data_IF_673926806404
#
_entry.id   IF_673926806404
#
_cell.length_a   1.000
_cell.length_b   1.000
_cell.length_c   1.000
_cell.angle_alpha   90.00
_cell.angle_beta   90.00
_cell.angle_gamma   90.00
#
_symmetry.space_group_name_H-M   'P 1'
#
loop_
_entity.id
_entity.type
_entity.pdbx_description
1 polymer ?
#
# COMPACT_ATOMS: atom_id res chain seq x y z
N UNK A 1 -0.61 5.87 18.93
CA UNK A 1 -0.21 4.61 19.25
C UNK A 1 0.14 4.33 17.46
N UNK A 2 1.59 3.76 17.88
CA UNK A 2 1.54 2.87 16.19
C UNK A 2 0.80 1.84 15.72
N UNK A 3 0.25 2.26 14.42
CA UNK A 3 -0.75 1.78 13.77
C UNK A 3 0.06 0.39 12.72
N UNK A 4 -0.61 -0.72 12.71
CA UNK A 4 -0.18 -1.64 11.85
C UNK A 4 -1.03 -1.83 10.43
N UNK A 5 -0.21 -1.70 9.56
CA UNK A 5 -0.45 -1.45 8.22
C UNK A 5 -0.06 -2.77 7.17
N UNK A 6 -0.93 -3.02 6.66
CA UNK A 6 -0.61 -4.55 5.68
C UNK A 6 -0.17 -4.16 3.87
N UNK A 7 0.94 -4.47 3.73
CA UNK A 7 0.84 -3.72 2.36
C UNK A 7 0.71 -4.68 1.37
N UNK A 8 -0.36 -5.18 0.54
CA UNK A 8 -0.20 -5.99 -0.64
C UNK A 8 1.21 -5.59 -2.23
N UNK A 9 1.79 -5.74 -1.68
CA UNK A 9 2.53 -5.74 -3.25
C UNK A 9 4.23 -4.86 -1.99
N UNK A 10 5.51 -5.38 -2.17
CA UNK A 10 6.63 -5.15 -1.54
C UNK A 10 7.46 -4.11 -2.30
N UNK A 11 7.11 -3.72 -4.07
CA UNK A 11 7.76 -2.64 -4.37
C UNK A 11 7.30 -1.55 -4.32
N UNK A 12 6.03 -1.46 -5.33
CA UNK A 12 5.53 -0.35 -5.00
C UNK A 12 5.13 0.04 -3.61
N UNK A 13 4.61 -0.38 -2.67
CA UNK A 13 3.88 -0.40 -2.03
C UNK A 13 5.03 0.22 -1.07
N UNK A 14 6.30 -0.32 -1.22
CA UNK A 14 7.23 0.18 -0.27
C UNK A 14 7.42 2.02 -0.11
N UNK A 15 7.05 2.38 -1.34
CA UNK A 15 7.07 4.15 -0.77
C UNK A 15 6.22 4.68 -0.08
N UNK A 16 4.61 4.11 -0.07
CA UNK A 16 3.87 4.03 1.25
C UNK A 16 4.28 3.91 2.43
N UNK A 17 4.93 2.47 2.38
CA UNK A 17 5.62 1.90 3.66
C UNK A 17 6.50 2.88 4.66
N UNK A 18 7.72 3.66 3.51
CA UNK A 18 8.82 4.32 3.92
C UNK A 18 7.88 5.31 4.42
N UNK A 19 7.09 6.22 4.23
CA UNK A 19 6.42 7.12 4.79
C UNK A 19 5.42 7.00 5.85
N UNK A 20 5.13 6.01 5.99
CA UNK A 20 4.29 5.10 7.26
C UNK A 20 5.55 4.87 8.32
N UNK A 21 6.70 4.05 7.90
CA UNK A 21 7.49 3.89 8.92
C UNK A 21 8.37 5.03 9.66
N UNK A 22 8.47 6.19 8.87
CA UNK A 22 9.21 7.27 8.86
C UNK A 22 8.16 8.07 10.06
N UNK A 23 6.82 8.40 10.09
CA UNK A 23 5.82 8.53 11.09
C UNK A 23 5.88 7.70 12.09
N UNK A 24 6.44 6.35 12.38
CA UNK A 24 6.57 5.88 13.43
C UNK A 24 5.68 4.41 13.54
N UNK A 25 4.87 4.28 12.39
CA UNK A 25 4.31 2.98 12.59
C UNK A 25 4.56 1.78 11.94
N UNK A 26 4.08 0.60 11.90
CA UNK A 26 4.38 -0.53 11.39
C UNK A 26 3.80 -0.98 10.15
N UNK A 27 4.67 -1.70 9.85
CA UNK A 27 4.74 -2.00 8.15
C UNK A 27 4.73 -3.46 7.71
N UNK A 28 3.70 -4.17 7.58
CA UNK A 28 4.05 -5.97 6.99
C UNK A 28 3.59 -5.69 5.40
N UNK A 29 4.92 -5.72 4.72
CA UNK A 29 4.94 -5.80 3.03
C UNK A 29 4.80 -7.35 2.72
N UNK A 30 3.66 -7.62 1.66
CA UNK A 30 3.41 -8.92 1.35
C UNK A 30 4.16 -9.31 -0.10
N UNK A 31 4.49 -9.97 -0.20
CA UNK A 31 5.36 -10.44 -1.20
C UNK A 31 5.95 -11.86 -1.12
N UNK A 32 6.72 -12.35 -2.45
CA UNK A 32 7.09 -14.03 -2.47
C UNK A 32 7.88 -13.51 -1.33
N UNK A 33 8.45 -15.52 -0.94
CA UNK A 33 9.27 -15.54 0.59
C UNK A 33 10.28 -15.57 -0.02
N UNK A 34 11.13 -15.67 -0.91
CA UNK A 34 12.85 -14.66 -1.12
C UNK A 34 13.07 -13.56 -1.22
N UNK A 35 11.63 -12.54 -1.64
CA UNK A 35 11.78 -11.39 -1.08
C UNK A 35 11.23 -10.75 0.27
N UNK A 36 10.53 -11.06 0.50
CA UNK A 36 10.05 -11.40 2.37
C UNK A 36 11.41 -11.36 3.15
N UNK A 37 12.07 -13.02 2.96
CA UNK A 37 13.30 -13.08 3.45
C UNK A 37 14.75 -12.12 2.74
N UNK A 38 14.44 -11.88 2.14
CA UNK A 38 15.56 -10.55 1.90
C UNK A 38 15.37 -9.38 2.52
N UNK A 39 13.96 -8.86 2.32
CA UNK A 39 13.64 -7.53 3.07
C UNK A 39 13.71 -7.61 4.35
N UNK A 40 13.01 -8.68 5.21
CA UNK A 40 13.47 -8.93 6.90
C UNK A 40 14.76 -8.82 6.79
N UNK A 41 15.90 -9.42 5.77
CA UNK A 41 17.68 -9.49 6.63
C UNK A 41 17.73 -8.09 6.28
N UNK A 42 17.73 -7.49 5.03
CA UNK A 42 18.58 -6.28 4.33
C UNK A 42 17.49 -4.86 5.04
N UNK A 43 16.00 -4.55 5.13
CA UNK A 43 15.15 -3.94 5.11
C UNK A 43 14.94 -3.70 3.81
N UNK A 44 13.93 -2.51 3.93
CA UNK A 44 13.90 -1.51 2.41
C UNK A 44 14.54 -0.50 1.97
N UNK A 45 15.12 -0.28 1.17
CA UNK A 45 15.80 1.27 0.52
C UNK A 45 14.54 2.15 -0.27
N UNK A 46 14.71 2.93 -0.01
CA UNK A 46 13.79 3.70 -1.09
C UNK A 46 14.60 5.48 -1.37
N UNK A 47 14.91 5.46 -2.80
CA UNK A 47 15.72 6.11 -3.53
C UNK A 47 14.95 7.34 -3.90
N UNK A 48 14.97 8.58 -3.14
CA UNK A 48 13.90 9.78 -3.43
C UNK A 48 14.84 11.28 -4.00
N UNK A 49 14.08 11.94 -4.95
CA UNK A 49 14.87 12.74 -5.24
C UNK A 49 14.26 14.45 -4.66
N UNK A 50 14.78 14.74 -3.30
CA UNK A 50 14.54 15.74 -2.97
C UNK A 50 14.13 17.56 -3.16
N UNK A 51 13.81 18.14 -3.05
CA UNK A 51 13.36 19.36 -3.68
C UNK A 51 15.04 20.18 -3.24
N UNK A 52 15.97 20.82 -4.05
CA UNK A 52 16.81 21.26 -4.63
C UNK A 52 18.24 20.36 -3.99
N UNK A 53 17.87 19.04 -4.01
CA UNK A 53 18.92 18.07 -3.79
C UNK A 53 19.76 17.73 -5.08
N UNK A 54 20.74 17.91 -5.60
CA UNK A 54 21.36 17.27 -6.64
C UNK A 54 21.42 15.49 -7.45
N UNK A 55 21.06 14.95 -6.01
CA UNK A 55 21.10 13.25 -5.80
C UNK A 55 19.98 12.79 -5.07
N UNK A 56 19.87 12.13 -5.56
CA UNK A 56 18.56 10.78 -4.97
C UNK A 56 19.39 10.61 -3.42
N UNK A 57 18.46 10.63 -2.52
CA UNK A 57 18.68 10.32 -0.95
C UNK A 57 18.16 9.04 -0.86
N UNK A 58 18.93 8.17 -0.52
CA UNK A 58 18.40 7.04 0.22
C UNK A 58 18.15 6.91 1.82
N UNK A 59 16.78 6.65 1.64
CA UNK A 59 16.02 6.18 3.10
C UNK A 59 16.13 4.56 3.13
N UNK A 60 16.83 4.58 4.13
CA UNK A 60 16.53 3.25 4.59
C UNK A 60 15.52 2.37 5.67
N UNK A 61 15.19 1.78 5.51
CA UNK A 61 13.60 1.38 6.46
C UNK A 61 14.01 0.70 7.95
N UNK A 62 15.62 0.20 8.03
CA UNK A 62 16.14 0.02 9.24
C UNK A 62 16.25 1.37 10.40
N UNK A 63 16.31 2.76 9.39
CA UNK A 63 16.88 3.72 10.33
C UNK A 63 15.62 4.37 10.96
N UNK A 64 14.37 3.76 10.57
CA UNK A 64 13.46 4.50 10.57
C UNK A 64 12.76 4.13 11.94
N UNK A 65 11.31 5.28 12.86
CA UNK A 65 11.21 4.60 14.17
C UNK A 65 10.42 3.65 13.87
N UNK A 66 9.31 3.31 12.31
CA UNK A 66 8.27 2.27 12.80
C UNK A 66 9.34 0.93 12.02
N UNK A 67 8.47 -0.22 12.61
CA UNK A 67 8.55 -1.25 12.73
C UNK A 67 8.14 -2.01 11.32
N UNK A 68 9.52 -2.65 10.31
CA UNK A 68 8.89 -3.32 9.25
C UNK A 68 8.71 -4.77 9.20
N UNK A 69 8.31 -5.69 8.39
CA UNK A 69 8.58 -6.90 8.41
C UNK A 69 7.90 -7.38 6.99
N UNK A 70 8.40 -8.67 6.36
CA UNK A 70 7.33 -8.90 5.24
C UNK A 70 7.33 -10.19 5.55
N UNK A 71 6.15 -10.96 4.50
CA UNK A 71 5.91 -12.18 4.59
C UNK A 71 4.93 -12.41 3.02
N UNK A 72 5.04 -14.21 2.82
CA UNK A 72 4.09 -14.06 1.54
C UNK A 72 2.34 -14.02 2.26
N UNK A 73 1.60 -14.33 1.62
CA UNK A 73 0.14 -14.27 1.40
C UNK A 73 -0.39 -14.99 2.52
N UNK A 74 0.39 -16.69 2.12
CA UNK A 74 -0.24 -17.52 3.33
C UNK A 74 -0.33 -17.31 4.67
N UNK A 75 0.86 -16.43 5.41
CA UNK A 75 1.33 -16.52 6.64
C UNK A 75 0.50 -14.81 7.36
N UNK A 76 -0.01 -14.22 6.44
CA UNK A 76 -1.17 -13.26 7.20
C UNK A 76 -2.08 -13.87 7.59
N UNK A 77 -2.62 -12.96 9.41
CA UNK A 77 -3.66 -12.77 9.25
C UNK A 77 -4.17 -11.92 9.68
N UNK A 78 -5.18 -11.36 9.11
CA UNK A 78 -6.08 -9.80 8.99
C UNK A 78 -5.95 -9.26 10.01
N UNK A 79 -6.41 -9.88 11.14
CA UNK A 79 -6.51 -9.76 12.77
C UNK A 79 -5.45 -8.67 13.33
N UNK A 80 -4.75 -8.50 12.83
CA UNK A 80 -3.38 -8.00 13.51
C UNK A 80 -2.86 -6.70 12.56
N UNK A 81 -3.91 -6.09 12.00
CA UNK A 81 -3.56 -4.65 10.90
C UNK A 81 -5.16 -3.90 11.59
N UNK A 82 -4.92 -2.72 11.22
CA UNK A 82 -5.33 -1.74 11.14
C UNK A 82 -5.95 -0.70 10.02
N UNK A 83 -5.76 -1.00 8.16
CA UNK A 83 -5.67 -0.38 7.29
C UNK A 83 -4.60 -1.55 6.29
N UNK A 84 -5.38 -1.85 5.13
CA UNK A 84 -4.60 -2.63 3.76
C UNK A 84 -4.14 -1.73 2.85
N UNK A 85 -3.03 -1.52 2.68
CA UNK A 85 -2.75 -0.68 1.29
C UNK A 85 -2.50 -1.76 0.07
N UNK A 86 -3.56 -1.58 -0.84
CA UNK A 86 -3.43 -2.13 -2.53
C UNK A 86 -2.62 -1.88 -2.97
N UNK A 87 -1.48 -2.20 -3.45
CA UNK A 87 0.06 -1.66 -4.46
C UNK A 87 0.37 -2.80 -5.53
N UNK A 88 -0.43 -3.74 -6.05
CA UNK A 88 -0.13 -4.28 -6.85
C UNK A 88 -0.75 -3.60 -8.18
N UNK A 89 -0.26 -4.39 -9.21
CA UNK A 89 -0.85 -4.30 -10.62
C UNK A 89 -2.54 -4.91 -10.27
N UNK A 90 -3.52 -4.55 -11.27
CA UNK A 90 -4.83 -5.37 -11.21
C UNK A 90 -4.52 -7.03 -11.58
N UNK A 91 -3.50 -7.27 -12.60
CA UNK A 91 -3.97 -8.42 -13.03
C UNK A 91 -3.34 -9.55 -11.84
N UNK A 92 -2.14 -9.16 -10.84
CA UNK A 92 -1.37 -9.76 -9.98
C UNK A 92 -2.44 -10.62 -9.00
N UNK A 93 -4.08 -9.81 -8.52
CA UNK A 93 -4.58 -10.32 -7.42
C UNK A 93 -5.12 -11.54 -7.85
N UNK A 94 -5.20 -11.74 -9.19
CA UNK A 94 -5.90 -12.99 -9.55
C UNK A 94 -5.20 -14.50 -9.68
N UNK A 95 -3.56 -13.89 -8.61
CA UNK A 95 -3.18 -15.31 -8.30
C UNK A 95 -3.68 -15.67 -6.91
N UNK A 96 -3.29 -17.03 -6.98
CA UNK A 96 -3.92 -17.87 -6.00
C UNK A 96 -3.91 -17.74 -4.05
N UNK A 97 -2.95 -17.45 -4.23
CA UNK A 97 -2.38 -17.21 -2.71
C UNK A 97 -2.94 -15.99 -1.87
N UNK A 98 -2.73 -14.98 -3.04
CA UNK A 98 -3.35 -13.01 -3.02
C UNK A 98 -4.90 -13.47 -3.28
N UNK A 99 -5.46 -14.26 -4.12
CA UNK A 99 -7.29 -14.31 -3.62
C UNK A 99 -7.49 -15.29 -2.50
N UNK A 100 -6.55 -16.10 -2.21
CA UNK A 100 -6.73 -16.18 -0.20
C UNK A 100 -7.10 -15.31 0.80
N UNK A 101 -5.81 -14.39 0.02
CA UNK A 101 -5.93 -13.35 0.70
C UNK A 101 -6.85 -12.22 1.30
N UNK A 102 -7.44 -11.86 -0.78
CA UNK A 102 -8.04 -10.88 -0.30
C UNK A 102 -9.55 -11.49 0.22
N UNK A 103 -10.02 -12.47 0.33
CA UNK A 103 -11.03 -13.22 0.69
C UNK A 103 -11.10 -12.79 2.14
N UNK A 104 -9.85 -13.35 3.08
CA UNK A 104 -9.63 -13.22 4.43
C UNK A 104 -9.94 -11.41 5.08
N UNK A 105 -9.02 -10.44 4.11
CA UNK A 105 -9.49 -8.98 4.34
C UNK A 105 -10.24 -8.70 4.22
N UNK A 106 -11.50 -9.24 3.33
CA UNK A 106 -13.19 -8.43 3.14
C UNK A 106 -13.91 -9.48 4.04
N UNK A 107 -13.31 -10.69 4.38
CA UNK A 107 -14.18 -11.37 5.43
C UNK A 107 -13.59 -10.61 7.28
N UNK A 108 -12.28 -9.99 7.13
CA UNK A 108 -12.40 -9.38 8.45
C UNK A 108 -12.88 -7.95 8.69
N UNK A 109 -13.28 -7.60 7.29
CA UNK A 109 -13.79 -6.06 6.97
C UNK A 109 -12.94 -4.80 7.49
N UNK A 110 -11.67 -5.21 7.09
CA UNK A 110 -10.74 -3.98 6.76
C UNK A 110 -10.72 -2.98 5.99
N UNK A 111 -10.60 -1.85 6.48
CA UNK A 111 -10.72 -0.87 5.70
C UNK A 111 -9.39 -0.78 4.39
N UNK A 112 -9.18 -0.67 3.18
CA UNK A 112 -8.51 -0.90 2.08
C UNK A 112 -8.20 0.09 1.16
N UNK A 113 -6.91 0.92 1.42
CA UNK A 113 -7.03 1.95 0.57
C UNK A 113 -5.81 1.64 -0.68
N UNK A 114 -6.19 1.64 -2.09
CA UNK A 114 -5.77 1.53 -3.21
C UNK A 114 -4.78 2.93 -3.54
N UNK A 115 -3.57 2.09 -3.90
CA UNK A 115 -2.55 3.54 -4.34
C UNK A 115 -2.46 2.67 -5.82
N UNK A 116 -3.11 1.86 -6.86
CA UNK A 116 -3.18 1.26 -7.88
C UNK A 116 -3.58 2.24 -8.90
N UNK A 117 -3.33 2.03 -9.87
CA UNK A 117 -2.82 2.92 -10.67
C UNK A 117 -4.74 2.28 -11.93
N UNK A 118 -4.90 1.69 -11.83
CA UNK A 118 -6.60 1.26 -11.81
C UNK A 118 -7.01 1.19 -10.63
N UNK A 119 -8.37 1.49 -10.51
CA UNK A 119 -9.33 1.50 -9.32
C UNK A 119 -9.79 0.43 -9.08
N UNK A 120 -10.08 0.18 -7.83
CA UNK A 120 -10.89 -1.29 -7.40
C UNK A 120 -12.01 -1.06 -7.59
N UNK A 121 -12.61 -2.31 -8.12
CA UNK A 121 -14.40 -1.90 -8.61
C UNK A 121 -15.12 -2.04 -7.35
N UNK A 122 -14.91 -2.11 -6.41
CA UNK A 122 -15.57 -1.64 -5.04
C UNK A 122 -15.99 -0.49 -4.70
N UNK A 123 -14.71 0.60 -5.13
CA UNK A 123 -14.67 1.40 -5.09
C UNK A 123 -15.44 2.21 -6.12
N UNK A 124 -15.08 2.08 -7.62
CA UNK A 124 -16.11 2.82 -8.59
C UNK A 124 -17.54 2.06 -8.56
N UNK A 125 -18.00 1.73 -7.68
CA UNK A 125 -19.73 1.05 -6.97
C UNK A 125 -19.97 2.11 -6.16
N UNK A 126 -18.92 2.94 -5.60
CA UNK A 126 -19.41 3.99 -5.12
C UNK A 126 -19.66 5.45 -5.60
N UNK A 127 -19.35 5.36 -6.84
CA UNK A 127 -19.83 6.92 -7.61
C UNK A 127 -21.06 6.44 -8.37
N UNK A 128 -21.70 7.05 -8.18
CA UNK A 128 -23.75 7.52 -8.64
C UNK A 128 -23.53 6.52 -10.07
N UNK A 129 -22.97 7.58 -10.78
CA UNK A 129 -22.52 7.72 -12.60
C UNK A 129 -22.37 6.00 -13.13
N UNK A 130 -21.28 5.37 -11.98
CA UNK A 130 -20.69 4.19 -12.67
C UNK A 130 -21.49 2.90 -11.66
N UNK A 131 -22.22 3.27 -10.42
CA UNK A 131 -22.43 2.06 -9.93
C UNK A 131 -23.64 0.83 -10.16
N UNK A 132 -24.32 1.37 -11.53
CA UNK A 132 -24.79 0.60 -12.06
C UNK A 132 -24.52 0.15 -13.35
N UNK A 133 -23.44 0.37 -13.89
CA UNK A 133 -22.21 0.04 -15.20
C UNK A 133 -22.13 -1.49 -15.10
N UNK A 134 -21.97 -2.39 -16.04
CA UNK A 134 -21.23 -3.51 -16.01
C UNK A 134 -19.53 -3.11 -16.41
N UNK A 135 -19.23 -3.30 -15.61
CA UNK A 135 -17.41 -2.91 -15.36
C UNK A 135 -16.68 -4.25 -15.79
N UNK A 136 -17.25 -5.30 -15.84
CA UNK A 136 -16.35 -6.70 -15.02
C UNK A 136 -15.33 -6.72 -16.36
N UNK A 137 -15.68 -6.60 -17.70
CA UNK A 137 -15.17 -7.07 -19.36
C UNK A 137 -13.55 -5.87 -19.21
N UNK A 138 -13.94 -5.05 -17.92
CA UNK A 138 -12.57 -3.48 -17.73
C UNK A 138 -11.57 -4.54 -16.90
N UNK A 139 -11.81 -5.95 -16.27
CA UNK A 139 -11.09 -6.31 -15.47
C UNK A 139 -10.19 -7.48 -15.83
N UNK A 140 -9.00 -7.45 -14.97
CA UNK A 140 -8.56 -9.56 -15.68
C UNK A 140 -9.37 -10.02 -15.10
N UNK A 141 -9.56 -9.92 -13.63
CA UNK A 141 -11.12 -10.83 -12.91
C UNK A 141 -11.69 -9.70 -12.06
N UNK A 142 -12.93 -9.80 -12.33
CA UNK A 142 -13.73 -8.88 -11.06
C UNK A 142 -14.13 -9.58 -9.96
N UNK A 143 -14.04 -11.02 -10.27
CA UNK A 143 -14.46 -11.78 -8.96
C UNK A 143 -13.51 -11.74 -7.90
N UNK A 144 -12.77 -11.55 -7.84
CA UNK A 144 -11.65 -10.73 -6.84
C UNK A 144 -12.27 -10.36 -5.85
N UNK A 145 -13.22 -9.14 -6.42
CA UNK A 145 -13.49 -8.16 -5.64
C UNK A 145 -14.83 -8.41 -5.51
N UNK A 146 -15.60 -9.16 -5.14
CA UNK A 146 -16.78 -9.75 -5.04
C UNK A 146 -17.15 -9.33 -3.33
N UNK A 147 -16.60 -9.97 -2.37
CA UNK A 147 -17.12 -9.88 -1.22
C UNK A 147 -16.44 -8.58 -0.48
N UNK A 148 -15.69 -8.21 -1.09
CA UNK A 148 -15.47 -6.40 -0.57
C UNK A 148 -16.74 -5.15 -0.64
N UNK A 149 -16.77 -5.25 0.23
CA UNK A 149 -17.95 -4.04 0.61
C UNK A 149 -17.70 -2.60 0.21
N UNK A 150 -17.98 -1.97 -0.64
CA UNK A 150 -17.84 -0.46 -1.41
C UNK A 150 -17.08 0.59 -0.59
N UNK A 151 -17.91 0.29 0.87
CA UNK A 151 -17.78 1.56 2.13
C UNK A 151 -16.19 1.16 2.88
N UNK A 152 -16.09 0.34 2.62
CA UNK A 152 -14.78 -0.33 3.06
C UNK A 152 -13.24 0.15 1.87
N UNK A 153 -13.72 0.54 0.62
CA UNK A 153 -12.42 0.29 -0.21
C UNK A 153 -12.33 1.84 -0.97
N UNK A 154 -11.30 2.14 -0.47
CA UNK A 154 -10.88 3.70 -1.18
C UNK A 154 -9.65 3.83 -2.05
N UNK A 155 -9.67 4.84 -3.16
CA UNK A 155 -8.70 5.18 -3.60
C UNK A 155 -7.58 6.28 -3.46
N UNK A 156 -6.30 6.42 -3.42
CA UNK A 156 -5.25 7.13 -3.07
C UNK A 156 -4.97 7.52 -4.91
N UNK A 157 -4.65 8.66 -5.08
CA UNK A 157 -3.69 8.65 -6.34
C UNK A 157 -2.63 8.14 -6.39
N UNK A 158 -2.48 7.16 -7.56
CA UNK A 158 -0.91 6.81 -7.88
C UNK A 158 0.07 7.67 -7.94
N UNK A 159 1.19 7.20 -7.58
CA UNK A 159 2.68 7.73 -8.25
C UNK A 159 3.18 7.13 -9.15
N UNK A 160 3.36 8.47 -10.54
CA UNK A 160 4.01 7.16 -11.97
C UNK A 160 5.13 7.38 -11.66
N UNK A 161 5.78 7.81 -10.65
CA UNK A 161 7.46 7.84 -10.77
C UNK A 161 7.96 7.39 -10.06
N UNK A 162 7.75 5.92 -9.22
CA UNK A 162 8.26 5.07 -9.04
C UNK A 162 8.57 4.26 -9.51
N UNK A 163 9.83 3.14 -9.55
CA UNK A 163 9.96 1.86 -10.32
C UNK A 163 11.41 1.44 -9.69
N UNK A 164 11.25 0.26 -10.21
CA UNK A 164 12.72 -0.72 -9.37
C UNK A 164 13.99 -1.00 -10.62
N UNK A 165 14.83 -0.63 -10.13
CA UNK A 165 15.72 -0.38 -11.22
C UNK A 165 16.25 -1.86 -11.24
N UNK A 166 17.11 -1.94 -12.60
CA UNK A 166 17.02 -3.60 -13.23
C UNK A 166 17.89 -4.51 -12.41
N UNK A 167 19.22 -3.23 -11.82
CA UNK A 167 20.39 -4.09 -11.53
C UNK A 167 20.36 -3.58 -9.73
N UNK A 168 19.29 -4.08 -9.17
CA UNK A 168 19.21 -3.37 -7.50
C UNK A 168 18.59 -5.00 -7.54
N UNK A 169 18.49 -4.58 -6.19
CA UNK A 169 17.69 -5.87 -4.86
C UNK A 169 16.43 -5.27 -5.08
N UNK A 170 15.23 -6.78 -5.04
CA UNK A 170 14.00 -6.30 -5.01
C UNK A 170 13.39 -5.79 -4.10
N UNK A 171 13.93 -5.11 -2.91
CA UNK A 171 13.99 -4.45 -1.66
C UNK A 171 14.62 -3.00 -2.05
N UNK A 172 15.18 -2.57 -3.03
CA UNK A 172 14.96 -1.29 -3.47
C UNK A 172 14.35 -0.49 -4.60
N UNK A 173 13.95 0.50 -4.40
CA UNK A 173 12.80 1.28 -5.27
C UNK A 173 13.16 2.94 -5.33
N UNK A 174 13.16 3.04 -6.50
CA UNK A 174 13.64 4.55 -7.45
C UNK A 174 12.50 5.67 -7.43
N UNK A 175 12.58 6.63 -6.66
CA UNK A 175 11.78 7.52 -7.32
C UNK A 175 11.55 9.23 -7.69
N UNK A 176 11.34 9.63 -9.08
CA UNK A 176 12.18 10.59 -9.49
C UNK A 176 11.51 12.04 -9.32
N UNK A 177 10.51 12.05 -8.77
CA UNK A 177 9.79 13.16 -7.96
C UNK A 177 9.12 12.83 -7.13
N UNK A 178 9.21 13.04 -5.94
CA UNK A 178 8.16 13.26 -4.72
C UNK A 178 6.82 13.48 -4.54
N UNK A 179 5.93 12.78 -5.15
CA UNK A 179 4.55 13.00 -5.20
C UNK A 179 3.53 12.87 -3.84
N UNK A 180 3.06 13.63 -3.34
CA UNK A 180 1.88 13.55 -2.07
C UNK A 180 0.75 12.51 -2.50
N UNK A 181 0.34 11.73 -2.14
CA UNK A 181 -0.81 11.01 -2.02
C UNK A 181 -2.03 11.55 -1.40
N UNK A 182 -2.86 11.39 -2.75
CA UNK A 182 -4.47 12.13 -2.35
C UNK A 182 -5.38 11.15 -2.32
N UNK A 183 -6.07 10.54 -1.00
CA UNK A 183 -6.74 9.61 -0.68
C UNK A 183 -8.18 10.49 -0.56
N UNK A 184 -9.48 9.66 -1.17
CA UNK A 184 -10.66 10.00 -0.96
C UNK A 184 -11.12 8.96 0.41
N UNK A 185 -12.26 10.00 0.54
CA UNK A 185 -12.65 9.38 2.38
C UNK A 185 -13.10 7.53 1.83
N UNK A 186 -13.28 7.30 3.26
CA UNK A 186 -14.15 6.20 3.01
C UNK A 186 -15.35 6.52 3.08
N UNK A 187 -16.71 5.21 3.45
CA UNK A 187 -17.65 5.87 3.71
C UNK A 187 -17.83 5.87 5.24
N UNK A 188 -17.00 5.33 6.27
CA UNK A 188 -17.39 5.54 7.62
C UNK A 188 -16.26 6.45 8.03
N UNK A 189 -16.26 7.51 9.07
CA UNK A 189 -15.80 8.34 9.61
C UNK A 189 -15.22 7.52 10.71
N UNK A 190 -14.75 6.84 10.97
CA UNK A 190 -14.15 5.88 11.94
C UNK A 190 -12.86 5.51 11.03
N UNK A 191 -13.00 5.04 9.55
CA UNK A 191 -11.95 4.92 8.90
C UNK A 191 -11.24 6.12 8.98
N UNK A 192 -11.69 7.48 8.46
CA UNK A 192 -11.18 8.67 7.91
C UNK A 192 -10.48 8.97 8.84
N UNK A 193 -11.15 8.70 10.01
CA UNK A 193 -10.19 9.38 11.38
C UNK A 193 -8.47 8.39 11.29
N UNK A 194 -8.96 7.04 11.10
CA UNK A 194 -7.58 6.61 10.97
C UNK A 194 -6.43 6.83 9.49
N UNK A 195 -6.99 7.63 8.33
CA UNK A 195 -6.23 8.02 7.75
C UNK A 195 -5.91 9.28 8.07
N UNK A 196 -6.78 10.57 8.77
CA UNK A 196 -5.80 11.92 9.24
C UNK A 196 -5.12 11.67 9.97
N UNK A 197 -5.28 10.70 11.18
CA UNK A 197 -4.36 10.44 11.97
C UNK A 197 -2.38 9.29 11.27
N UNK A 198 -2.36 9.25 10.12
CA UNK A 198 -1.58 8.50 9.42
C UNK A 198 -0.97 9.96 8.49
N UNK A 199 -1.84 10.48 8.06
CA UNK A 199 -1.34 12.11 7.35
C UNK A 199 -0.99 13.14 8.17
N UNK A 200 -1.38 13.30 9.36
CA UNK A 200 -0.91 14.35 10.54
C UNK A 200 0.64 13.62 10.73
N UNK A 201 0.58 12.34 11.55
CA UNK A 201 1.78 11.83 11.50
C UNK A 201 2.93 11.45 10.44
N UNK A 202 2.75 11.38 9.20
CA UNK A 202 3.79 11.37 8.26
C UNK A 202 3.96 13.45 7.91
N UNK A 203 2.83 13.85 7.96
CA UNK A 203 3.29 15.46 7.86
C UNK A 203 4.16 15.61 9.11
N UNK A 204 4.05 15.35 9.87
CA UNK A 204 5.28 16.10 11.30
C UNK A 204 6.15 15.25 11.10
N UNK A 205 6.67 14.25 10.33
CA UNK A 205 8.14 13.88 9.96
C UNK A 205 8.86 15.14 9.21
N UNK A 206 10.19 15.49 10.31
CA UNK A 206 11.62 15.97 9.53
C UNK A 206 12.36 15.18 9.35
N UNK A 207 13.17 15.17 7.92
CA UNK A 207 14.44 14.56 7.22
C UNK A 207 15.58 15.70 7.47
N UNK A 208 16.66 15.02 8.82
CA UNK A 208 17.33 15.72 9.39
C UNK A 208 17.26 16.80 10.44
N UNK A 209 15.86 16.78 11.48
CA UNK A 209 15.37 17.70 11.84
C UNK A 209 14.95 19.23 11.74
#
# INVERSE_FOLDING_TARGET
MPRNILILGASYGSLLGTKLLMAGHNVTLVCRRKTADLINQEGTEVRIKLRDEPNHRAILSRDLPGTLDAAPPEDIDPSRYDLVGLAMQEPQYNNHTIRVLMIKIAAAKLPCLSIMNMPPLPYLKRIPALAAMDLDNAFTNAGVWDRFEPGLVSLCSPDPQAFRPPDEGANVLHVGLPTNFKAATFADEAHNRLLRELEADIDAVRLDG
#
